data_IF_406706591616
#
_entry.id   IF_406706591616
#
_cell.length_a   1.000
_cell.length_b   1.000
_cell.length_c   1.000
_cell.angle_alpha   90.00
_cell.angle_beta   90.00
_cell.angle_gamma   90.00
#
_symmetry.space_group_name_H-M   'P 1'
#
loop_
_entity.id
_entity.type
_entity.pdbx_description
1 polymer ?
#
# COMPACT_ATOMS: atom_id res chain seq x y z
N UNK A 1 6.86 75.91 -41.43
CA UNK A 1 6.05 75.66 -40.68
C UNK A 1 6.36 74.65 -40.97
N UNK A 2 7.08 73.38 -39.59
CA UNK A 2 7.55 72.15 -39.09
C UNK A 2 6.34 71.42 -39.04
N UNK A 3 5.46 70.38 -39.88
CA UNK A 3 4.59 69.36 -39.51
C UNK A 3 5.44 68.43 -38.35
N UNK A 4 4.77 67.87 -37.30
CA UNK A 4 5.74 67.14 -36.40
C UNK A 4 4.22 65.82 -36.42
N UNK A 5 5.19 65.12 -37.18
CA UNK A 5 3.96 63.44 -37.07
C UNK A 5 4.36 62.86 -35.60
N UNK A 6 2.99 62.43 -34.99
CA UNK A 6 2.73 61.98 -33.91
C UNK A 6 2.55 60.27 -34.41
N UNK A 7 3.90 59.21 -34.12
CA UNK A 7 3.55 58.19 -34.13
C UNK A 7 2.53 57.62 -32.64
N UNK A 8 1.46 57.11 -32.63
CA UNK A 8 0.95 56.01 -31.79
C UNK A 8 1.39 54.90 -31.87
N UNK A 9 1.90 54.44 -30.81
CA UNK A 9 2.35 52.79 -30.55
C UNK A 9 1.33 53.09 -29.56
N UNK A 10 0.49 51.55 -30.10
CA UNK A 10 -0.54 50.96 -28.94
C UNK A 10 0.23 49.66 -28.99
N UNK A 11 0.66 49.85 -27.40
CA UNK A 11 1.06 48.34 -26.95
C UNK A 11 0.02 47.39 -26.64
N UNK A 12 0.04 46.71 -27.53
CA UNK A 12 -1.60 45.33 -26.90
C UNK A 12 -1.02 45.11 -25.88
N UNK A 13 -1.65 45.21 -25.00
CA UNK A 13 -1.72 44.18 -23.22
C UNK A 13 -2.10 43.17 -23.65
N UNK A 14 -1.59 41.99 -24.46
CA UNK A 14 -2.09 40.69 -24.64
C UNK A 14 -2.48 40.19 -23.23
N UNK A 15 -3.75 39.59 -22.32
CA UNK A 15 -3.93 38.81 -21.01
C UNK A 15 -3.36 37.75 -21.14
N UNK A 16 -2.41 37.82 -21.14
CA UNK A 16 -1.59 36.19 -20.61
C UNK A 16 -2.79 35.33 -19.65
N UNK A 17 -3.71 34.87 -19.89
CA UNK A 17 -4.40 33.77 -18.93
C UNK A 17 -3.71 32.89 -18.38
N UNK A 18 -3.08 32.74 -17.12
CA UNK A 18 -2.41 32.22 -16.64
C UNK A 18 -3.87 31.00 -15.80
N UNK A 19 -3.88 29.62 -16.64
CA UNK A 19 -4.78 28.99 -16.30
C UNK A 19 -4.31 28.41 -14.65
N UNK A 20 -4.68 28.94 -13.35
CA UNK A 20 -4.27 28.76 -12.49
C UNK A 20 -5.01 27.00 -12.47
N UNK A 21 -4.06 26.22 -12.71
CA UNK A 21 -4.29 24.56 -12.36
C UNK A 21 -4.74 24.65 -11.26
N UNK A 22 -6.41 24.59 -11.09
CA UNK A 22 -6.81 23.79 -9.58
C UNK A 22 -6.36 22.78 -9.26
N UNK A 23 -5.60 22.80 -8.24
CA UNK A 23 -4.78 22.00 -7.52
C UNK A 23 -6.39 20.81 -6.28
N UNK A 24 -6.26 20.11 -7.17
CA UNK A 24 -7.67 19.15 -6.66
C UNK A 24 -7.02 18.49 -5.46
N UNK A 25 -8.07 18.30 -4.34
CA UNK A 25 -7.50 17.88 -2.64
C UNK A 25 -7.08 16.43 -2.99
N UNK A 26 -6.37 16.20 -2.02
CA UNK A 26 -5.35 14.96 -2.12
C UNK A 26 -6.70 14.18 -1.48
N UNK A 27 -6.85 12.74 -1.64
CA UNK A 27 -8.30 12.15 -1.19
C UNK A 27 -7.09 10.75 -0.24
N UNK A 28 -7.50 10.31 0.80
CA UNK A 28 -7.00 9.24 1.16
C UNK A 28 -8.03 8.25 1.41
N UNK A 29 -7.87 7.31 1.10
CA UNK A 29 -8.90 5.68 1.66
C UNK A 29 -7.89 5.00 2.60
N UNK A 30 -8.44 4.54 3.89
CA UNK A 30 -7.52 3.79 4.61
C UNK A 30 -8.33 2.24 4.57
N UNK A 31 -7.20 1.54 4.87
CA UNK A 31 -7.16 0.44 4.06
C UNK A 31 -6.69 -0.96 5.30
N UNK A 32 -7.12 -0.70 6.46
CA UNK A 32 -7.68 -0.93 7.70
C UNK A 32 -8.58 -2.17 8.43
N UNK A 33 -8.91 -2.42 7.31
CA UNK A 33 -10.61 -3.41 7.35
C UNK A 33 -10.71 -4.28 6.39
N UNK A 34 -11.17 -5.13 6.68
CA UNK A 34 -11.34 -6.55 5.31
C UNK A 34 -10.36 -7.17 5.24
N UNK A 35 -9.65 -7.35 5.91
CA UNK A 35 -8.10 -7.84 5.80
C UNK A 35 -8.57 -9.75 6.30
N UNK A 36 -8.33 -10.75 5.24
CA UNK A 36 -8.39 -12.11 6.12
C UNK A 36 -6.44 -12.06 5.64
N UNK A 37 -5.75 -13.67 6.21
CA UNK A 37 -4.58 -14.00 6.21
C UNK A 37 -5.17 -15.78 5.94
N UNK A 38 -4.01 -16.27 5.69
CA UNK A 38 -3.70 -17.92 5.90
C UNK A 38 -2.07 -17.85 5.69
N UNK A 39 -1.87 -18.85 6.19
CA UNK A 39 -0.45 -19.96 6.04
C UNK A 39 -0.62 -20.35 4.57
N UNK A 40 0.62 -19.82 3.72
CA UNK A 40 0.74 -20.67 2.53
C UNK A 40 0.63 -21.88 2.39
N UNK A 41 0.26 -22.06 1.18
CA UNK A 41 -0.28 -23.52 0.75
C UNK A 41 -1.42 -23.99 2.04
N UNK A 42 -2.06 -23.56 3.03
CA UNK A 42 -3.22 -23.63 3.09
C UNK A 42 -4.78 -23.25 2.78
N UNK A 43 -5.55 -23.65 2.45
CA UNK A 43 -7.06 -23.23 1.81
C UNK A 43 -7.95 -22.68 3.18
N UNK A 44 -7.26 -22.68 4.42
CA UNK A 44 -7.81 -21.79 5.31
C UNK A 44 -7.84 -20.32 5.45
N UNK A 45 -8.59 -19.77 5.24
CA UNK A 45 -9.01 -17.85 5.52
C UNK A 45 -9.09 -17.64 6.56
N UNK A 46 -9.00 -16.64 7.49
CA UNK A 46 -9.21 -16.04 8.71
C UNK A 46 -9.28 -14.69 8.75
N UNK A 47 -10.19 -14.06 9.19
CA UNK A 47 -10.43 -12.69 9.27
C UNK A 47 -8.86 -12.11 9.68
N UNK A 48 -8.09 -10.85 9.55
CA UNK A 48 -7.11 -10.42 10.24
C UNK A 48 -7.34 -8.96 10.39
N UNK A 49 -6.58 -8.93 11.90
CA UNK A 49 -6.93 -7.57 11.85
C UNK A 49 -5.30 -6.38 11.74
N UNK A 50 -5.45 -5.37 11.15
CA UNK A 50 -4.29 -4.40 10.62
C UNK A 50 -4.41 -2.98 10.76
N UNK A 51 -3.43 -2.24 11.53
CA UNK A 51 -2.26 -3.37 12.04
C UNK A 51 -2.62 -4.49 12.79
N UNK A 52 -1.78 -5.35 12.72
CA UNK A 52 -1.43 -6.54 13.70
C UNK A 52 -0.13 -7.39 13.53
N UNK A 53 -0.29 -8.43 14.50
CA UNK A 53 0.68 -9.22 14.03
C UNK A 53 0.12 -10.60 13.60
N UNK A 54 0.55 -11.94 13.58
CA UNK A 54 0.18 -12.87 12.94
C UNK A 54 0.49 -14.33 14.10
N UNK A 55 0.89 -13.61 14.91
CA UNK A 55 0.47 -14.32 16.13
C UNK A 55 -0.40 -13.56 16.98
N UNK A 56 -0.89 -12.56 16.75
CA UNK A 56 -1.95 -12.30 17.32
C UNK A 56 -3.14 -12.32 16.52
N UNK A 57 -3.68 -12.66 15.55
CA UNK A 57 -4.44 -13.11 14.51
C UNK A 57 -4.43 -14.58 14.87
N UNK A 58 -3.65 -15.52 15.40
CA UNK A 58 -4.03 -16.72 15.13
C UNK A 58 -3.92 -17.00 16.75
N UNK A 59 -3.90 -15.87 17.53
CA UNK A 59 -4.37 -16.30 18.96
C UNK A 59 -5.69 -16.01 18.98
N UNK A 60 -6.07 -14.91 18.86
CA UNK A 60 -7.71 -14.33 18.48
C UNK A 60 -8.59 -15.66 17.95
N UNK A 61 -8.07 -16.10 16.69
CA UNK A 61 -8.90 -17.55 16.57
C UNK A 61 -8.56 -18.69 17.25
N UNK A 62 -8.14 -18.63 18.84
CA UNK A 62 -7.33 -20.28 18.92
C UNK A 62 -6.77 -21.10 18.24
N UNK A 63 -5.66 -20.24 17.46
CA UNK A 63 -4.88 -21.28 16.66
C UNK A 63 -3.29 -21.29 17.64
N UNK A 64 -3.22 -20.48 18.26
CA UNK A 64 -2.39 -20.43 19.26
C UNK A 64 -2.49 -20.14 20.69
N UNK A 65 -1.78 -20.87 21.66
CA UNK A 65 -1.95 -20.48 23.15
C UNK A 65 -1.41 -19.28 23.28
N UNK A 66 -1.35 -18.28 24.05
CA UNK A 66 -0.47 -17.09 25.38
C UNK A 66 0.78 -17.34 25.04
N UNK A 67 1.39 -16.89 24.17
CA UNK A 67 2.78 -17.10 24.65
C UNK A 67 3.57 -16.82 26.23
N UNK A 68 3.24 -15.74 26.53
CA UNK A 68 3.34 -15.04 27.64
C UNK A 68 3.14 -16.09 28.83
N UNK A 69 2.38 -17.41 28.72
CA UNK A 69 1.69 -18.54 29.95
C UNK A 69 2.33 -19.52 29.69
N UNK A 70 3.33 -19.85 30.90
CA UNK A 70 4.50 -21.47 30.71
C UNK A 70 5.06 -21.24 30.09
N UNK A 71 5.43 -22.35 29.60
CA UNK A 71 6.09 -23.00 28.24
C UNK A 71 5.46 -22.65 27.05
N UNK A 72 4.61 -22.15 26.84
CA UNK A 72 4.08 -21.85 25.36
C UNK A 72 4.50 -21.10 24.62
N UNK A 73 5.57 -20.44 24.78
CA UNK A 73 6.93 -19.47 23.77
C UNK A 73 7.42 -20.90 22.89
N UNK A 74 7.88 -21.95 22.92
CA UNK A 74 7.79 -23.32 22.41
C UNK A 74 7.01 -23.45 21.44
N UNK A 75 5.72 -23.48 21.77
CA UNK A 75 5.03 -23.56 20.87
C UNK A 75 4.29 -22.50 19.89
N UNK A 76 4.75 -21.72 19.86
CA UNK A 76 4.09 -20.54 19.08
C UNK A 76 6.35 -20.50 18.00
N UNK A 77 6.92 -21.17 18.05
CA UNK A 77 7.93 -20.64 17.74
C UNK A 77 7.92 -21.30 16.09
N UNK A 78 6.88 -22.39 15.34
CA UNK A 78 6.91 -22.21 14.41
C UNK A 78 6.39 -21.24 13.43
N UNK A 79 5.72 -20.29 14.08
CA UNK A 79 5.19 -19.37 13.07
C UNK A 79 6.08 -18.54 12.51
N UNK A 80 6.94 -18.93 12.39
CA UNK A 80 8.05 -17.94 11.77
C UNK A 80 9.32 -18.35 10.94
N UNK A 81 8.50 -19.93 11.03
CA UNK A 81 9.13 -20.67 10.17
C UNK A 81 8.38 -20.98 8.74
N UNK A 82 7.00 -20.46 8.74
CA UNK A 82 6.45 -20.51 7.70
C UNK A 82 5.97 -19.32 7.34
N UNK A 83 5.43 -19.08 5.57
CA UNK A 83 5.14 -18.03 5.06
C UNK A 83 3.24 -17.58 4.84
N UNK A 84 3.54 -16.53 5.15
CA UNK A 84 2.07 -16.20 5.93
C UNK A 84 1.29 -14.72 4.82
N UNK A 85 -0.04 -15.23 4.09
CA UNK A 85 -0.47 -14.32 3.20
C UNK A 85 -1.76 -13.44 3.53
N UNK A 86 -2.12 -12.09 3.67
CA UNK A 86 -2.50 -11.51 4.16
C UNK A 86 -3.50 -10.71 2.41
N UNK A 87 -4.71 -10.45 2.90
CA UNK A 87 -5.54 -10.06 1.39
C UNK A 87 -6.45 -9.55 2.12
N UNK A 88 -6.92 -7.97 0.99
CA UNK A 88 -7.70 -7.13 1.24
C UNK A 88 -8.49 -6.38 -0.35
N UNK A 89 -9.62 -6.52 -0.15
CA UNK A 89 -10.15 -6.05 -1.27
C UNK A 89 -10.66 -4.03 -0.95
N UNK A 90 -10.61 -3.70 -2.01
CA UNK A 90 -11.16 -1.85 -2.31
C UNK A 90 -11.82 -1.97 -3.31
N UNK A 91 -12.94 -0.60 -3.54
CA UNK A 91 -13.35 0.10 -4.47
C UNK A 91 -12.89 1.27 -5.10
N UNK A 92 -12.43 1.51 -5.76
CA UNK A 92 -11.81 2.82 -6.82
C UNK A 92 -13.10 2.91 -7.55
N UNK A 93 -13.07 4.56 -7.44
CA UNK A 93 -14.48 4.95 -8.19
C UNK A 93 -13.27 5.50 -9.65
N UNK A 94 -14.26 6.14 -10.70
CA UNK A 94 -14.37 7.19 -11.40
C UNK A 94 -13.54 8.01 -11.68
N UNK A 95 -13.88 8.56 -9.93
CA UNK A 95 -13.40 10.08 -9.84
C UNK A 95 -12.22 10.08 -9.11
N UNK A 96 -11.64 8.91 -8.44
CA UNK A 96 -10.44 8.92 -7.71
C UNK A 96 -9.24 8.43 -9.03
N UNK A 97 -10.11 7.40 -10.11
CA UNK A 97 -9.03 6.97 -11.54
C UNK A 97 -8.58 7.84 -12.27
N UNK A 98 -9.50 9.30 -12.00
CA UNK A 98 -9.31 10.09 -12.77
C UNK A 98 -8.47 11.17 -12.17
N UNK A 99 -7.90 11.25 -11.39
CA UNK A 99 -6.60 11.59 -10.49
C UNK A 99 -5.21 11.73 -11.17
N UNK A 100 -4.90 12.47 -10.92
CA UNK A 100 -3.17 12.15 -11.95
C UNK A 100 -2.25 11.12 -11.24
N UNK A 101 -2.29 11.22 -9.86
CA UNK A 101 -1.58 10.12 -9.18
C UNK A 101 -2.49 9.04 -8.18
N UNK A 102 -1.69 8.03 -7.86
CA UNK A 102 -2.49 7.03 -6.89
C UNK A 102 -1.65 6.84 -6.56
N UNK A 103 -1.17 6.47 -4.99
CA UNK A 103 -0.49 6.11 -4.44
C UNK A 103 -0.71 5.00 -2.87
N UNK A 104 -0.04 3.86 -3.31
CA UNK A 104 -0.29 3.18 -2.04
C UNK A 104 0.56 3.42 -1.05
N UNK A 105 0.34 3.58 0.65
CA UNK A 105 1.27 3.71 1.35
C UNK A 105 1.48 2.36 2.14
N UNK A 106 2.03 2.38 3.03
CA UNK A 106 2.14 1.20 3.62
C UNK A 106 3.39 1.53 4.75
N UNK A 107 2.60 1.67 6.18
CA UNK A 107 3.85 2.50 7.36
C UNK A 107 4.87 1.25 7.82
N UNK A 108 4.83 -0.11 7.51
CA UNK A 108 5.85 -0.56 7.72
C UNK A 108 5.40 -1.95 7.70
N UNK A 109 5.92 -2.98 7.27
CA UNK A 109 6.03 -4.62 6.95
C UNK A 109 7.40 -5.07 7.96
N UNK A 110 7.05 -5.94 8.05
CA UNK A 110 8.21 -6.54 9.29
C UNK A 110 8.08 -8.39 8.42
N UNK A 111 8.74 -8.54 7.65
CA UNK A 111 10.12 -8.05 7.59
C UNK A 111 10.57 -7.71 5.72
N UNK A 112 10.63 -9.36 5.57
CA UNK A 112 10.42 -9.80 4.00
C UNK A 112 9.04 -9.98 3.26
N UNK A 113 8.50 -9.12 2.53
CA UNK A 113 7.23 -9.50 1.58
C UNK A 113 7.33 -9.06 0.30
N UNK A 114 6.35 -9.69 -0.21
CA UNK A 114 5.67 -9.13 -1.89
C UNK A 114 4.57 -8.65 -1.49
N UNK A 115 4.74 -7.19 -2.34
CA UNK A 115 3.30 -6.65 -2.27
C UNK A 115 2.48 -6.89 -3.97
N UNK A 116 1.38 -7.07 -3.78
CA UNK A 116 0.73 -7.44 -5.09
C UNK A 116 -0.53 -6.61 -5.42
N UNK A 117 -1.05 -6.13 -6.12
CA UNK A 117 -2.00 -5.33 -6.39
C UNK A 117 -2.78 -5.89 -7.64
N UNK A 118 -3.98 -6.34 -7.68
CA UNK A 118 -4.92 -7.21 -9.09
C UNK A 118 -3.38 -7.90 -9.80
N UNK A 119 -2.40 -8.78 -8.82
CA UNK A 119 -1.90 -10.27 -9.64
C UNK A 119 -0.89 -9.52 -9.92
N UNK A 120 -0.28 -8.12 -9.70
CA UNK A 120 0.98 -7.75 -10.15
C UNK A 120 1.51 -7.08 -9.15
N UNK A 121 2.78 -7.67 -9.13
CA UNK A 121 4.05 -7.52 -8.32
C UNK A 121 4.64 -5.73 -8.43
N UNK A 122 4.54 -5.53 -6.88
CA UNK A 122 4.46 -4.08 -6.93
C UNK A 122 5.99 -3.89 -6.49
N UNK A 123 6.47 -4.63 -5.57
CA UNK A 123 7.26 -4.13 -4.50
C UNK A 123 7.61 -5.38 -4.01
N UNK A 124 8.98 -5.76 -3.31
CA UNK A 124 9.74 -6.77 -2.56
C UNK A 124 10.57 -5.71 -1.22
N UNK A 125 10.08 -6.49 -0.24
CA UNK A 125 10.51 -5.50 1.18
C UNK A 125 11.59 -6.19 1.77
N UNK A 126 12.68 -5.75 2.38
CA UNK A 126 13.54 -6.62 2.98
C UNK A 126 13.66 -5.56 4.63
N UNK A 127 13.30 -4.28 4.84
CA UNK A 127 13.24 -3.14 6.39
C UNK A 127 11.65 -3.04 6.97
N UNK A 128 11.55 -3.60 8.17
CA UNK A 128 10.67 -3.14 8.93
C UNK A 128 10.76 -2.21 9.23
N UNK A 129 11.71 -1.40 9.57
CA UNK A 129 11.82 0.46 10.07
C UNK A 129 11.28 1.50 8.74
N UNK A 130 11.34 0.83 7.69
CA UNK A 130 10.30 2.19 6.43
C UNK A 130 9.38 1.51 5.87
N UNK A 131 8.37 2.90 5.61
CA UNK A 131 7.74 3.06 4.85
C UNK A 131 7.87 2.55 3.43
N UNK A 132 6.75 2.62 2.93
CA UNK A 132 6.77 2.20 1.47
C UNK A 132 5.84 2.76 0.60
N UNK A 133 6.41 3.87 -0.25
CA UNK A 133 5.31 4.32 -1.27
C UNK A 133 4.80 4.07 -1.72
N UNK A 134 3.92 3.61 -2.73
CA UNK A 134 4.11 2.90 -4.17
C UNK A 134 3.23 3.52 -5.11
N UNK A 135 3.50 4.08 -6.45
CA UNK A 135 2.87 4.39 -7.61
C UNK A 135 2.06 3.48 -8.17
N UNK A 136 0.75 3.11 -7.65
CA UNK A 136 -0.18 2.28 -8.50
C UNK A 136 -1.26 2.84 -9.55
N UNK A 137 -1.13 3.82 -9.96
CA UNK A 137 -2.12 4.38 -10.93
C UNK A 137 -2.55 3.73 -12.11
N UNK A 138 -1.21 2.94 -12.50
CA UNK A 138 -1.04 1.76 -14.05
C UNK A 138 -2.12 0.72 -13.81
N UNK A 139 -2.00 -0.32 -12.40
CA UNK A 139 -2.32 -1.20 -12.34
C UNK A 139 -3.99 -0.89 -11.01
N UNK A 140 -4.24 0.04 -10.97
CA UNK A 140 -5.69 0.26 -10.21
C UNK A 140 -6.91 -0.17 -11.49
N UNK A 141 -8.00 -0.62 -11.11
CA UNK A 141 -8.90 -0.55 -11.90
C UNK A 141 -10.53 0.19 -11.36
N UNK A 142 -11.15 0.38 -11.71
CA UNK A 142 -12.68 0.91 -11.73
C UNK A 142 -13.05 -0.15 -10.68
N UNK A 143 -13.79 0.03 -9.42
CA UNK A 143 -14.48 -1.06 -8.74
C UNK A 143 -13.76 -1.87 -8.13
N UNK A 144 -13.64 -2.93 -7.69
CA UNK A 144 -13.14 -3.52 -6.91
C UNK A 144 -11.35 -4.11 -7.21
N UNK A 145 -10.63 -4.05 -6.53
CA UNK A 145 -8.91 -4.05 -6.62
C UNK A 145 -8.87 -4.93 -5.42
N UNK A 146 -7.52 -5.76 -5.65
CA UNK A 146 -7.55 -6.65 -4.65
C UNK A 146 -5.95 -6.61 -4.38
N UNK A 147 -5.79 -6.36 -2.99
CA UNK A 147 -4.55 -6.36 -2.33
C UNK A 147 -3.74 -7.20 -1.60
N UNK A 148 -2.84 -7.81 -1.99
CA UNK A 148 -2.48 -8.79 -1.52
C UNK A 148 -0.99 -8.83 -1.07
N UNK A 149 -0.29 -8.99 0.40
CA UNK A 149 1.15 -9.14 0.86
C UNK A 149 1.33 -10.39 1.19
N UNK A 150 2.68 -11.11 0.82
CA UNK A 150 3.09 -12.20 0.88
C UNK A 150 4.51 -12.19 1.58
N UNK A 151 4.05 -12.58 3.49
CA UNK A 151 5.42 -12.47 4.04
C UNK A 151 5.85 -13.54 4.31
N UNK A 152 7.25 -13.61 3.75
CA UNK A 152 7.73 -14.75 3.74
C UNK A 152 8.59 -14.69 5.50
N UNK A 153 9.12 -16.30 5.58
CA UNK A 153 9.79 -16.59 6.97
C UNK A 153 11.00 -16.07 6.84
N UNK A 154 11.06 -15.21 7.59
CA UNK A 154 12.41 -14.45 8.19
C UNK A 154 13.38 -15.50 8.23
N UNK A 155 13.02 -16.48 8.98
CA UNK A 155 14.41 -17.90 9.08
C UNK A 155 14.63 -18.11 7.66
N UNK A 156 13.66 -18.61 7.22
CA UNK A 156 14.04 -19.11 6.06
C UNK A 156 15.02 -18.14 4.80
N UNK A 157 14.52 -16.68 5.18
CA UNK A 157 15.51 -16.20 4.19
C UNK A 157 16.96 -15.71 4.49
N UNK A 158 16.94 -16.08 5.93
CA UNK A 158 18.19 -15.60 6.45
C UNK A 158 19.10 -16.74 6.20
N UNK A 159 18.52 -17.87 6.48
CA UNK A 159 19.45 -18.95 5.82
C UNK A 159 20.31 -19.41 4.99
N UNK A 160 19.64 -18.83 3.55
CA UNK A 160 20.46 -18.49 2.55
C UNK A 160 21.62 -17.53 2.36
N UNK A 161 21.75 -16.47 3.52
CA UNK A 161 22.42 -15.33 3.64
C UNK A 161 24.16 -16.26 4.17
N UNK A 162 24.30 -17.65 4.97
CA UNK A 162 25.06 -17.70 5.65
C UNK A 162 25.22 -19.29 4.77
#
# INVERSE_FOLDING_TARGET
>A
MKKTLKVLMMLGCFPMMLSAKEYKKSESLSLDKGWEFAQVGRNEWLPATVPGTVHQDLISHNKLPNPFYGMNEQKVQWVENEDWVYKTTFNVTDEQLSRDAALLILEGLDTYADIYLNGSLLERTDNMFVGYTLPVKEVLRKGENHLQILFHSPVKQTLHKY
#
